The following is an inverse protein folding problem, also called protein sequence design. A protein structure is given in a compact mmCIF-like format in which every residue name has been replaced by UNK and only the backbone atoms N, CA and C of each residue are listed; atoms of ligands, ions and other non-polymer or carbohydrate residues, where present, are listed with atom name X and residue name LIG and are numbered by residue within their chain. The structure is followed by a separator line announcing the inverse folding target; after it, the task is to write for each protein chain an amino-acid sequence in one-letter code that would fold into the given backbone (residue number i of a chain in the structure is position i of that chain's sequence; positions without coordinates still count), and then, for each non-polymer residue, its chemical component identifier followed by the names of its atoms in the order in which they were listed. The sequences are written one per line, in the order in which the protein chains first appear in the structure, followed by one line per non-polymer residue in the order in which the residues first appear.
data_IF_425492576547
#
_entry.id   IF_425492576547
#
_cell.length_a   1.000
_cell.length_b   1.000
_cell.length_c   1.000
_cell.angle_alpha   90.00
_cell.angle_beta   90.00
_cell.angle_gamma   90.00
#
_symmetry.space_group_name_H-M   'P 1'
#
loop_
_entity.id
_entity.type
_entity.pdbx_description
1 polymer ?
#
# COMPACT_ATOMS: atom_id res chain seq x y z
N UNK A 1 -13.29 12.72 11.39
CA UNK A 1 -12.97 13.04 10.23
C UNK A 1 -12.25 11.85 9.03
N UNK A 2 -12.77 11.21 8.07
CA UNK A 2 -12.22 10.18 7.30
C UNK A 2 -11.36 10.91 6.30
N UNK A 3 -9.77 10.49 6.07
CA UNK A 3 -8.69 10.89 5.31
C UNK A 3 -8.13 9.80 4.71
N UNK A 4 -8.04 10.06 3.16
CA UNK A 4 -7.93 8.85 2.44
C UNK A 4 -6.35 9.90 1.81
N UNK A 5 -5.35 8.92 1.38
CA UNK A 5 -4.01 9.30 0.73
C UNK A 5 -3.96 8.68 -0.14
N UNK A 6 -3.35 8.59 -1.56
CA UNK A 6 -3.42 8.41 -2.59
C UNK A 6 -1.50 7.75 -3.02
N UNK A 7 -1.56 6.79 -3.42
CA UNK A 7 0.14 6.39 -3.68
C UNK A 7 0.78 7.17 -4.80
N UNK A 8 -0.19 7.54 -5.40
CA UNK A 8 0.10 8.50 -6.66
C UNK A 8 0.87 9.54 -6.81
N UNK A 9 0.32 10.49 -5.10
CA UNK A 9 0.42 11.78 -4.68
C UNK A 9 -1.01 12.56 -5.34
N UNK A 10 -1.84 11.95 -6.01
CA UNK A 10 -3.32 12.94 -6.10
C UNK A 10 -3.84 13.39 -4.58
N UNK A 11 -4.80 14.69 -4.74
CA UNK A 11 -5.22 15.24 -3.32
C UNK A 11 -6.07 14.17 -2.75
N UNK A 12 -5.95 14.31 -1.20
CA UNK A 12 -6.43 13.44 -0.50
C UNK A 12 -8.06 13.72 -0.16
N UNK A 13 -8.47 12.91 -0.39
CA UNK A 13 -9.98 12.82 -0.23
C UNK A 13 -10.31 13.16 1.49
N UNK A 14 -11.16 14.28 1.73
CA UNK A 14 -11.70 14.42 3.37
C UNK A 14 -13.50 13.90 3.15
N UNK A 15 -13.39 13.14 3.74
CA UNK A 15 -14.98 13.16 4.38
C UNK A 15 -15.32 13.19 5.71
N UNK A 16 -16.15 14.31 5.84
CA UNK A 16 -16.51 14.54 7.34
C UNK A 16 -17.95 13.66 7.95
N UNK A 17 -17.63 12.88 8.27
CA UNK A 17 -19.06 11.97 8.93
C UNK A 17 -19.94 12.14 10.02
N UNK A 18 -20.99 12.62 10.06
CA UNK A 18 -21.93 13.59 10.67
C UNK A 18 -22.18 12.47 12.05
N UNK A 19 -22.72 11.14 11.51
CA UNK A 19 -22.75 10.08 11.78
C UNK A 19 -22.11 8.86 12.38
N UNK A 20 -20.65 8.56 12.50
CA UNK A 20 -19.96 7.47 11.89
C UNK A 20 -20.31 6.13 12.04
N UNK A 21 -21.03 6.39 12.95
CA UNK A 21 -21.09 4.71 14.07
C UNK A 21 -20.19 3.79 13.77
N UNK A 22 -20.43 3.08 13.91
CA UNK A 22 -18.97 1.95 13.14
C UNK A 22 -17.94 2.08 11.87
N UNK A 23 -18.51 2.82 10.94
CA UNK A 23 -18.42 2.85 9.33
C UNK A 23 -16.85 2.52 10.15
N UNK A 24 -16.31 3.62 10.05
CA UNK A 24 -14.51 3.70 10.65
C UNK A 24 -13.78 2.33 10.91
N UNK A 25 -14.08 1.64 11.76
CA UNK A 25 -13.64 0.16 11.93
C UNK A 25 -14.22 -0.56 11.30
N UNK A 26 -15.47 -0.75 10.66
CA UNK A 26 -15.43 -1.38 9.66
C UNK A 26 -14.82 -1.31 8.41
N UNK A 27 -14.93 -0.32 8.53
CA UNK A 27 -13.67 0.19 6.73
C UNK A 27 -12.32 -0.33 6.75
N UNK A 28 -11.72 -0.28 7.91
CA UNK A 28 -10.67 -0.38 8.72
C UNK A 28 -10.51 -2.03 8.49
N UNK A 29 -11.35 -2.71 9.09
CA UNK A 29 -11.73 -4.06 8.75
C UNK A 29 -11.56 -4.51 7.41
N UNK A 30 -12.30 -3.92 6.19
CA UNK A 30 -12.51 -4.34 5.07
C UNK A 30 -11.10 -4.16 4.28
N UNK A 31 -10.86 -3.17 4.77
CA UNK A 31 -9.25 -2.75 4.06
C UNK A 31 -8.30 -3.96 4.15
N UNK A 32 -8.26 -3.70 5.76
CA UNK A 32 -7.22 -4.82 6.18
C UNK A 32 -7.24 -6.56 5.58
N UNK A 33 -8.55 -6.96 5.56
CA UNK A 33 -9.20 -8.16 4.72
C UNK A 33 -8.90 -8.18 3.78
N UNK A 34 -8.34 -7.22 2.43
CA UNK A 34 -8.06 -7.49 1.39
C UNK A 34 -6.45 -7.65 0.91
N UNK A 35 -6.06 -7.39 2.17
CA UNK A 35 -4.44 -7.32 2.16
C UNK A 35 -4.21 -8.86 2.60
N UNK A 36 -3.42 -9.46 1.57
CA UNK A 36 -2.80 -10.88 0.95
C UNK A 36 -1.33 -11.29 1.63
N UNK A 37 -0.59 -10.37 1.04
CA UNK A 37 0.60 -10.55 1.67
C UNK A 37 1.24 -8.97 1.71
N UNK A 38 1.81 -8.77 2.93
CA UNK A 38 2.56 -7.44 2.96
C UNK A 38 4.40 -7.38 3.57
N UNK A 39 5.32 -6.69 2.97
CA UNK A 39 6.33 -6.78 3.71
C UNK A 39 6.94 -5.58 3.16
N UNK A 40 7.91 -5.08 4.70
CA UNK A 40 8.57 -3.92 4.89
C UNK A 40 10.36 -4.30 3.76
N UNK A 41 10.70 -2.94 3.29
CA UNK A 41 11.42 -3.27 2.27
C UNK A 41 12.84 -2.59 3.01
N UNK A 42 14.01 -2.55 3.58
CA UNK A 42 14.73 -1.56 4.07
C UNK A 42 15.54 -0.66 2.46
N UNK A 43 15.70 0.36 2.96
CA UNK A 43 15.86 1.44 1.25
C UNK A 43 16.89 1.78 1.86
N UNK A 44 17.47 1.81 3.00
CA UNK A 44 19.02 1.76 3.94
C UNK A 44 18.67 3.27 4.30
N UNK A 45 19.94 3.92 4.97
CA UNK A 45 19.62 5.36 5.80
C UNK A 45 18.67 5.25 6.79
N UNK A 46 18.16 3.90 7.69
CA UNK A 46 16.73 3.58 8.44
C UNK A 46 15.88 4.47 7.93
N UNK A 47 15.79 4.11 6.59
CA UNK A 47 14.95 4.38 5.39
C UNK A 47 13.91 3.01 5.11
N UNK A 48 12.53 3.21 4.89
CA UNK A 48 12.15 1.93 4.41
C UNK A 48 10.57 2.25 3.22
N UNK A 49 10.71 1.26 3.12
CA UNK A 49 9.03 1.19 2.13
C UNK A 49 8.66 -0.04 1.92
N UNK A 50 7.09 -0.39 2.24
CA UNK A 50 6.02 -1.02 2.15
C UNK A 50 5.95 -1.59 1.60
N UNK A 51 5.75 -3.12 0.47
CA UNK A 51 5.37 -3.77 -0.88
C UNK A 51 3.93 -4.71 -0.25
N UNK A 52 3.19 -4.69 -1.08
CA UNK A 52 1.68 -5.34 -0.49
C UNK A 52 1.71 -5.97 -1.63
N UNK A 53 0.46 -6.95 -1.76
CA UNK A 53 -0.19 -7.85 -2.33
C UNK A 53 -1.68 -7.79 -1.88
N UNK A 54 -2.63 -6.72 -2.73
CA UNK A 54 -4.11 -7.46 -1.84
C UNK A 54 -5.15 -7.41 -3.28
N UNK A 55 -6.40 -7.61 -2.76
CA UNK A 55 -7.54 -8.19 -3.56
C UNK A 55 -8.28 -6.99 -4.16
N UNK A 56 -8.40 -6.76 -5.18
CA UNK A 56 -9.20 -5.52 -5.96
C UNK A 56 -10.66 -6.05 -5.47
N UNK A 57 -11.06 -5.40 -4.55
CA UNK A 57 -12.99 -5.99 -4.40
C UNK A 57 -14.14 -6.00 -5.33
N UNK A 58 -13.81 -5.22 -6.66
CA UNK A 58 -14.30 -5.18 -7.62
C UNK A 58 -14.16 -6.18 -9.13
N UNK A 59 -13.18 -6.89 -8.76
CA UNK A 59 -12.47 -7.34 -9.86
C UNK A 59 -12.27 -9.08 -9.37
N UNK A 60 -11.64 -9.31 -8.29
CA UNK A 60 -11.01 -10.05 -7.42
C UNK A 60 -9.60 -10.39 -7.88
N UNK A 61 -9.49 -9.82 -8.89
CA UNK A 61 -7.80 -9.74 -9.09
C UNK A 61 -7.06 -9.51 -7.86
N UNK A 62 -5.67 -9.94 -7.95
CA UNK A 62 -4.15 -9.52 -6.99
C UNK A 62 -3.78 -8.50 -7.81
N UNK A 63 -3.42 -7.49 -7.04
CA UNK A 63 -2.95 -5.98 -7.46
C UNK A 63 -1.42 -6.06 -6.38
N UNK A 64 -0.31 -5.67 -6.85
CA UNK A 64 1.13 -5.67 -6.09
C UNK A 64 1.29 -3.77 -6.03
N UNK A 65 1.50 -3.28 -5.08
CA UNK A 65 2.07 -1.90 -4.62
C UNK A 65 2.80 -1.62 -3.78
N UNK A 66 3.60 -0.81 -4.06
CA UNK A 66 4.52 -0.12 -3.54
C UNK A 66 4.10 1.22 -2.22
N UNK A 67 4.68 1.17 -1.27
CA UNK A 67 4.47 2.60 -0.49
C UNK A 67 5.17 3.21 -0.10
N UNK A 68 5.97 4.28 -0.04
CA UNK A 68 7.16 4.69 0.16
C UNK A 68 6.91 5.01 1.52
N UNK A 69 8.21 5.28 2.27
CA UNK A 69 8.01 5.93 3.99
C UNK A 69 8.71 7.29 3.71
N UNK A 70 8.81 7.72 4.75
CA UNK A 70 9.35 9.27 4.78
C UNK A 70 10.46 9.53 4.68
N UNK A 71 10.76 10.10 3.44
CA UNK A 71 11.90 10.68 3.07
C UNK A 71 12.46 9.87 2.21
N UNK A 72 11.73 9.22 1.29
CA UNK A 72 12.07 8.06 0.03
C UNK A 72 11.48 8.81 -1.26
N UNK A 73 12.31 8.85 -2.09
CA UNK A 73 11.65 9.26 -3.03
C UNK A 73 11.90 8.23 -4.30
N UNK A 74 11.09 8.06 -5.27
CA UNK A 74 11.11 7.24 -6.50
C UNK A 74 12.62 7.25 -7.24
N UNK A 75 12.58 8.52 -7.21
CA UNK A 75 14.20 9.14 -8.14
C UNK A 75 14.93 9.09 -7.37
N UNK A 76 15.27 8.62 -6.50
CA UNK A 76 16.32 8.55 -5.67
C UNK A 76 17.02 7.38 -6.14
N UNK A 77 18.73 7.14 -5.96
CA UNK A 77 19.35 6.24 -6.66
C UNK A 77 19.33 5.22 -5.98
N UNK A 78 18.73 3.95 -6.94
CA UNK A 78 18.30 2.72 -6.19
C UNK A 78 17.49 2.35 -5.81
N UNK A 79 16.28 2.95 -5.44
CA UNK A 79 15.32 3.26 -4.98
C UNK A 79 14.15 1.92 -5.55
N UNK A 80 14.23 2.68 -6.65
CA UNK A 80 13.25 2.08 -7.57
C UNK A 80 13.55 0.15 -8.17
N UNK A 81 14.94 0.35 -7.94
CA UNK A 81 15.09 -1.13 -8.08
C UNK A 81 14.84 -2.16 -7.31
N UNK A 82 15.02 -1.23 -5.51
CA UNK A 82 14.90 -2.03 -4.73
C UNK A 82 13.71 -2.33 -4.36
N UNK A 83 12.68 -1.83 -4.95
CA UNK A 83 11.00 -1.61 -4.84
C UNK A 83 10.51 -2.78 -5.75
N UNK A 84 11.25 -2.69 -7.30
CA UNK A 84 10.41 -3.80 -8.23
C UNK A 84 11.07 -5.31 -7.49
N UNK A 85 12.25 -5.41 -6.77
CA UNK A 85 13.04 -6.32 -6.51
C UNK A 85 11.91 -7.16 -5.31
N UNK A 86 11.31 -6.25 -4.23
CA UNK A 86 9.91 -6.21 -3.56
C UNK A 86 9.06 -7.05 -4.05
N UNK A 87 8.99 -6.10 -5.22
CA UNK A 87 7.34 -6.34 -5.75
C UNK A 87 7.55 -7.99 -6.82
N UNK A 88 8.02 -8.03 -6.77
CA UNK A 88 8.75 -9.34 -7.48
C UNK A 88 8.66 -10.69 -6.58
N UNK A 89 9.19 -10.37 -5.73
CA UNK A 89 9.28 -11.14 -4.55
C UNK A 89 8.39 -11.43 -3.77
N UNK A 90 7.50 -10.55 -3.87
CA UNK A 90 5.72 -10.55 -3.08
C UNK A 90 5.12 -11.37 -4.09
N UNK A 91 5.03 -10.72 -5.40
CA UNK A 91 4.55 -11.78 -6.46
C UNK A 91 4.55 -13.26 -6.68
N UNK A 92 5.77 -13.54 -6.28
CA UNK A 92 6.16 -14.89 -6.47
C UNK A 92 5.53 -15.51 -5.52
N UNK A 93 5.58 -15.14 -4.02
CA UNK A 93 4.87 -16.08 -2.67
C UNK A 93 3.46 -15.96 -3.04
N UNK A 94 2.98 -15.33 -3.56
CA UNK A 94 1.56 -15.62 -4.12
C UNK A 94 0.80 -16.53 -5.47
N UNK A 95 1.76 -16.48 -5.82
CA UNK A 95 1.88 -17.31 -7.37
C UNK A 95 1.59 -16.56 -8.80
N UNK A 96 1.76 -15.40 -8.84
CA UNK A 96 1.86 -14.29 -9.28
C UNK A 96 2.52 -13.95 -11.09
N UNK A 97 4.03 -14.90 -10.58
CA UNK A 97 4.99 -15.12 -11.91
C UNK A 97 5.05 -16.22 -12.47
#
# INVERSE_FOLDING_TARGET
MLRVTWVDGEPPVRVVLTEPGELPETLRERVQATVVLAETIDIGQRRSAKVVVRRDLATNALLSQAVLGRGVRSDDPGVAEQVRAGLARVREQVGLD
#
